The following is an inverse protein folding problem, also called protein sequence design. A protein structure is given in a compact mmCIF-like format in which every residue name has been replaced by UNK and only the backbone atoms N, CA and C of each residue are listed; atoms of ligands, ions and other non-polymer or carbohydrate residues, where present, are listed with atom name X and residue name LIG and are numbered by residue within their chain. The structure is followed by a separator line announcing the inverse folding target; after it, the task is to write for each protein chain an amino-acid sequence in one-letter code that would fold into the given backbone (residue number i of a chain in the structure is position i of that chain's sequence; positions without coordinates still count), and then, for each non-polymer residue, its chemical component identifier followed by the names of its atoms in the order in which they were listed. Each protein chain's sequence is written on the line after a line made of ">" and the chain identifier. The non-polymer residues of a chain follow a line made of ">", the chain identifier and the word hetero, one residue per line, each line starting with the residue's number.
data_IF_183206963430
#
_entry.id   IF_183206963430
#
_cell.length_a   1.000
_cell.length_b   1.000
_cell.length_c   1.000
_cell.angle_alpha   90.00
_cell.angle_beta   90.00
_cell.angle_gamma   90.00
#
_symmetry.space_group_name_H-M   'P 1'
#
loop_
_entity.id
_entity.type
_entity.pdbx_description
1 polymer ?
#
# COMPACT_ATOMS: atom_id res chain seq x y z
N UNK A 1 2.32 21.78 -25.77
CA UNK A 1 1.79 21.23 -24.50
C UNK A 1 2.71 20.43 -23.56
N UNK A 2 2.48 21.06 -22.71
CA UNK A 2 3.40 20.58 -21.10
C UNK A 2 3.09 19.10 -20.93
N UNK A 3 4.07 18.62 -21.01
CA UNK A 3 4.23 16.75 -20.69
C UNK A 3 4.45 17.06 -19.20
N UNK A 4 3.36 17.37 -18.33
CA UNK A 4 3.68 16.74 -17.00
C UNK A 4 3.86 15.13 -16.57
N UNK A 5 5.01 15.23 -16.13
CA UNK A 5 5.78 13.81 -16.39
C UNK A 5 4.74 13.37 -15.39
N UNK A 6 3.84 12.75 -15.39
CA UNK A 6 3.44 12.58 -13.85
C UNK A 6 4.79 11.49 -13.13
N UNK A 7 5.02 11.70 -11.92
CA UNK A 7 6.13 11.03 -11.27
C UNK A 7 5.29 9.43 -10.86
N UNK A 8 5.34 8.78 -12.15
CA UNK A 8 4.84 7.41 -11.84
C UNK A 8 5.86 6.95 -10.63
N UNK A 9 4.40 6.62 -9.49
CA UNK A 9 5.75 5.37 -8.08
C UNK A 9 5.63 4.51 -8.56
N UNK A 10 6.41 3.70 -8.77
CA UNK A 10 7.74 2.49 -9.03
C UNK A 10 6.52 1.51 -8.03
N UNK A 11 5.95 0.68 -8.40
CA UNK A 11 4.90 0.12 -7.38
C UNK A 11 5.70 -0.46 -6.49
N UNK A 12 6.92 -0.96 -6.72
CA UNK A 12 7.80 -1.88 -5.98
C UNK A 12 8.35 -1.36 -4.82
N UNK A 13 8.53 -0.01 -5.22
CA UNK A 13 8.56 1.03 -3.88
C UNK A 13 7.71 1.10 -3.12
N UNK A 14 6.63 1.42 -3.85
CA UNK A 14 5.54 1.57 -2.92
C UNK A 14 5.23 -0.29 -2.04
N UNK A 15 5.09 -0.94 -2.24
CA UNK A 15 5.15 -2.18 -1.97
C UNK A 15 5.90 -2.23 -0.29
N UNK A 16 7.30 -1.73 -0.95
CA UNK A 16 8.42 -1.97 0.19
C UNK A 16 8.32 -0.92 1.31
N UNK A 17 7.58 0.17 0.81
CA UNK A 17 7.22 1.22 1.80
C UNK A 17 5.89 0.93 2.55
N UNK A 18 5.24 0.59 1.96
CA UNK A 18 3.74 0.40 2.61
C UNK A 18 4.22 -1.20 3.62
N UNK A 19 5.22 -2.14 3.22
CA UNK A 19 5.18 -3.13 3.94
C UNK A 19 5.95 -2.72 4.90
N UNK A 20 7.08 -1.89 5.16
CA UNK A 20 7.76 -1.43 6.36
C UNK A 20 6.51 -0.81 6.96
N UNK A 21 6.02 0.32 6.69
CA UNK A 21 4.95 0.86 7.74
C UNK A 21 3.88 0.19 8.25
N UNK A 22 3.72 -1.19 7.76
CA UNK A 22 2.68 -2.26 8.12
C UNK A 22 3.58 -2.42 9.25
N UNK A 23 4.65 -3.27 8.93
CA UNK A 23 5.48 -3.80 9.99
C UNK A 23 5.98 -2.96 11.07
N UNK A 24 5.94 -1.48 11.41
CA UNK A 24 5.92 -0.86 12.12
C UNK A 24 5.48 -0.71 13.04
N UNK A 25 3.70 -1.10 12.77
CA UNK A 25 2.57 -0.94 13.24
C UNK A 25 2.15 -2.57 14.00
N UNK A 26 3.03 -3.65 13.36
CA UNK A 26 2.69 -4.99 13.82
C UNK A 26 2.04 -5.86 13.14
N UNK A 27 1.33 -5.10 11.83
CA UNK A 27 0.77 -5.88 10.76
C UNK A 27 1.62 -6.37 9.54
N UNK A 28 1.05 -7.75 9.63
CA UNK A 28 1.76 -8.16 8.40
C UNK A 28 0.50 -8.88 7.27
N UNK A 29 0.46 -8.31 5.93
CA UNK A 29 -0.41 -8.34 4.83
C UNK A 29 0.32 -8.60 3.81
N UNK A 30 -0.18 -10.03 3.20
CA UNK A 30 0.08 -10.35 1.73
C UNK A 30 -0.04 -8.70 0.68
N UNK A 31 1.10 -8.48 0.42
CA UNK A 31 1.51 -7.22 -0.38
C UNK A 31 2.07 -7.78 -1.95
N UNK A 32 1.54 -7.49 -3.05
CA UNK A 32 2.43 -7.41 -3.98
C UNK A 32 1.94 -6.10 -5.07
N UNK A 33 3.20 -5.77 -6.06
CA UNK A 33 2.55 -4.99 -7.17
C UNK A 33 1.53 -5.82 -8.32
N UNK A 34 0.84 -5.42 -8.69
CA UNK A 34 -0.43 -5.90 -9.78
C UNK A 34 0.16 -6.23 -11.01
N UNK A 35 0.25 -7.29 -11.29
CA UNK A 35 1.03 -7.77 -12.40
C UNK A 35 0.20 -7.77 -13.49
N UNK A 36 -1.59 -7.51 -13.17
CA UNK A 36 -2.92 -7.86 -14.92
C UNK A 36 -2.89 -6.45 -15.04
N UNK A 37 -2.11 -4.95 -14.35
CA UNK A 37 -2.64 -3.88 -15.08
C UNK A 37 -0.90 -3.37 -14.74
N UNK A 38 0.30 -3.47 -15.36
CA UNK A 38 1.25 -3.09 -15.08
C UNK A 38 1.43 -1.21 -15.19
N UNK A 39 0.85 -0.87 -16.19
CA UNK A 39 0.35 0.69 -16.47
C UNK A 39 0.07 1.62 -15.36
N UNK A 40 -1.39 1.03 -14.60
CA UNK A 40 -1.62 1.50 -13.74
C UNK A 40 -1.16 1.58 -12.58
N UNK A 41 0.39 1.00 -12.31
CA UNK A 41 1.01 1.32 -11.29
C UNK A 41 0.37 0.86 -10.15
N UNK A 42 -0.52 -0.43 -9.94
CA UNK A 42 -1.44 -0.67 -8.75
C UNK A 42 -0.44 -1.45 -7.85
N UNK A 43 -1.07 -1.44 -6.22
CA UNK A 43 -0.55 -2.55 -5.42
C UNK A 43 -1.83 -3.23 -4.87
N UNK A 44 -1.37 -4.59 -4.83
CA UNK A 44 -2.43 -5.73 -4.47
C UNK A 44 -2.35 -5.93 -2.83
N UNK A 45 -3.72 -5.26 -2.34
CA UNK A 45 -3.63 -5.66 -0.77
C UNK A 45 -4.45 -7.64 -1.24
N UNK A 46 -3.88 -8.51 -1.29
CA UNK A 46 -4.71 -9.60 -0.94
C UNK A 46 -5.00 -10.36 -0.20
N UNK A 47 -5.57 -11.67 0.33
CA UNK A 47 -5.80 -12.23 1.32
C UNK A 47 -5.21 -11.59 2.73
N UNK A 48 -6.14 -10.54 3.53
CA UNK A 48 -5.80 -10.20 4.62
C UNK A 48 -7.15 -10.80 6.00
N UNK A 49 -5.95 -11.47 6.85
CA UNK A 49 -6.91 -11.57 8.38
C UNK A 49 -7.73 -10.63 9.06
N UNK A 50 -8.88 -11.06 9.34
CA UNK A 50 -10.50 -10.29 9.60
C UNK A 50 -9.56 -9.32 11.08
N UNK A 51 -8.96 -9.81 11.71
CA UNK A 51 -7.72 -9.52 12.75
C UNK A 51 -6.96 -8.50 12.30
N UNK A 52 -5.97 -8.63 11.41
CA UNK A 52 -5.29 -7.43 10.67
C UNK A 52 -6.00 -6.82 10.08
N UNK A 53 -7.44 -6.87 9.18
CA UNK A 53 -7.74 -5.76 8.71
C UNK A 53 -8.56 -4.79 9.88
N UNK A 54 -9.39 -5.13 10.85
CA UNK A 54 -9.29 -4.45 11.68
C UNK A 54 -8.10 -3.32 12.44
N UNK A 55 -6.92 -4.18 12.69
CA UNK A 55 -5.84 -3.36 13.58
C UNK A 55 -5.36 -1.97 11.92
N UNK A 56 -5.55 -2.56 10.53
CA UNK A 56 -5.22 -1.98 10.29
C UNK A 56 -6.03 -0.01 9.93
N UNK A 57 -7.46 -0.82 9.68
CA UNK A 57 -7.89 0.03 9.84
C UNK A 57 -8.51 1.49 10.93
N UNK A 58 -8.11 0.91 12.32
CA UNK A 58 -7.57 1.35 13.38
C UNK A 58 -6.29 2.16 13.62
N UNK A 59 -5.19 1.47 12.76
CA UNK A 59 -4.32 2.78 12.39
C UNK A 59 -4.34 3.84 11.33
N UNK A 60 -5.06 3.15 9.98
CA UNK A 60 -5.23 4.41 9.37
C UNK A 60 -6.11 5.43 9.81
N UNK A 61 -7.38 5.33 10.74
CA UNK A 61 -8.10 6.48 11.48
C UNK A 61 -7.05 6.85 12.55
N UNK A 62 -6.33 6.23 12.90
CA UNK A 62 -5.42 6.88 14.20
C UNK A 62 -4.11 8.22 13.32
N UNK A 63 -3.90 7.60 12.01
CA UNK A 63 -3.18 8.86 11.69
C UNK A 63 -4.09 9.94 10.76
N UNK A 64 -4.79 9.67 10.08
CA UNK A 64 -6.09 10.75 9.86
C UNK A 64 -6.55 11.62 10.91
N UNK A 65 -6.27 11.57 12.00
CA UNK A 65 -6.91 12.36 13.44
C UNK A 65 -5.82 13.06 14.33
N UNK A 66 -4.15 12.88 13.32
CA UNK A 66 -3.20 12.96 14.16
C UNK A 66 -2.74 14.41 12.82
#
# INVERSE_FOLDING_TARGET
>A
MANTVSTESDPLTAVESLRTALHSAGILPSLAADAASPSLALVDLARVRADVALRLATELQRRAAA
#
